data_IF_640173118225
#
_entry.id   IF_640173118225
#
_cell.length_a   1.000
_cell.length_b   1.000
_cell.length_c   1.000
_cell.angle_alpha   90.00
_cell.angle_beta   90.00
_cell.angle_gamma   90.00
#
_symmetry.space_group_name_H-M   'P 1'
#
loop_
_entity.id
_entity.type
_entity.pdbx_description
1 polymer ?
#
# COMPACT_ATOMS: atom_id res chain seq x y z
N UNK A 1 -27.77 31.30 -39.39
CA UNK A 1 -28.54 30.69 -38.91
C UNK A 1 -28.11 29.15 -38.79
N UNK A 2 -27.98 28.71 -37.22
CA UNK A 2 -27.91 27.23 -36.44
C UNK A 2 -28.24 27.82 -35.39
N UNK A 3 -28.94 26.56 -34.62
CA UNK A 3 -29.94 27.37 -33.43
C UNK A 3 -28.89 26.50 -31.63
N UNK A 4 -28.39 27.40 -31.16
CA UNK A 4 -27.77 26.25 -29.73
C UNK A 4 -29.30 25.90 -29.13
N UNK A 5 -29.04 24.46 -28.39
CA UNK A 5 -30.29 24.02 -27.61
C UNK A 5 -29.60 24.33 -26.36
N UNK A 6 -29.68 24.89 -25.09
CA UNK A 6 -29.67 24.47 -23.97
C UNK A 6 -30.52 23.54 -23.58
N UNK A 7 -30.28 22.64 -22.88
CA UNK A 7 -31.66 21.87 -22.34
C UNK A 7 -31.14 22.35 -20.54
N UNK A 8 -31.83 23.01 -20.25
CA UNK A 8 -32.17 23.36 -18.78
C UNK A 8 -33.61 22.39 -18.26
N UNK A 9 -32.72 21.46 -17.01
CA UNK A 9 -33.83 20.07 -16.65
C UNK A 9 -33.73 20.33 -15.11
N UNK A 10 -34.48 21.40 -14.48
CA UNK A 10 -35.00 21.43 -13.43
C UNK A 10 -35.99 20.27 -12.97
N UNK A 11 -36.21 19.48 -12.20
CA UNK A 11 -37.11 19.06 -11.17
C UNK A 11 -36.56 18.12 -10.00
N UNK A 12 -37.43 18.93 -9.31
CA UNK A 12 -37.14 18.20 -7.70
C UNK A 12 -37.85 16.99 -7.85
N UNK A 13 -37.40 15.58 -7.54
CA UNK A 13 -38.26 14.39 -6.98
C UNK A 13 -37.43 14.15 -5.66
N UNK A 14 -37.75 14.42 -4.53
CA UNK A 14 -37.87 13.36 -3.26
C UNK A 14 -38.09 11.96 -3.53
N UNK A 15 -37.40 11.34 -3.54
CA UNK A 15 -37.19 10.07 -3.70
C UNK A 15 -35.97 8.92 -2.50
N UNK A 16 -36.26 8.42 -1.70
CA UNK A 16 -34.95 7.48 -1.06
C UNK A 16 -34.34 6.43 -2.11
N UNK A 17 -33.94 6.72 -2.74
CA UNK A 17 -32.87 6.23 -3.33
C UNK A 17 -31.58 5.49 -3.19
N UNK A 18 -31.30 4.63 -2.64
CA UNK A 18 -29.90 4.04 -2.44
C UNK A 18 -29.51 4.16 -3.89
N UNK A 19 -27.98 5.37 -3.74
CA UNK A 19 -27.15 5.75 -4.48
C UNK A 19 -26.42 5.39 -4.62
N UNK A 20 -25.93 3.92 -5.18
CA UNK A 20 -24.94 2.88 -5.21
C UNK A 20 -24.34 3.38 -7.02
N UNK A 21 -23.43 4.34 -6.14
CA UNK A 21 -22.68 4.69 -7.47
C UNK A 21 -21.67 4.17 -7.62
N UNK A 22 -21.75 2.60 -9.06
CA UNK A 22 -20.86 2.25 -9.38
C UNK A 22 -19.59 3.42 -10.33
N UNK A 23 -18.47 3.44 -9.79
CA UNK A 23 -17.33 4.34 -10.31
C UNK A 23 -16.76 3.44 -11.60
N UNK A 24 -16.82 2.12 -11.99
CA UNK A 24 -15.89 1.85 -12.75
C UNK A 24 -17.26 0.09 -13.65
N UNK A 25 -16.98 0.02 -14.61
CA UNK A 25 -17.58 -1.00 -15.18
C UNK A 25 -16.24 -1.47 -16.21
N UNK A 26 -15.62 -1.68 -15.47
CA UNK A 26 -13.83 -2.67 -16.18
C UNK A 26 -14.55 -4.31 -16.48
N UNK A 27 -14.11 -5.19 -17.87
CA UNK A 27 -14.84 -6.04 -17.96
C UNK A 27 -14.13 -7.13 -17.16
N UNK A 28 -14.69 -8.06 -17.17
CA UNK A 28 -14.04 -9.66 -16.15
C UNK A 28 -12.70 -9.67 -16.69
N UNK A 29 -11.21 -9.98 -15.88
CA UNK A 29 -10.06 -9.97 -16.15
C UNK A 29 -10.22 -11.69 -16.33
N UNK A 30 -10.75 -12.15 -17.58
CA UNK A 30 -10.27 -13.37 -17.90
C UNK A 30 -9.07 -13.67 -18.75
N UNK A 31 -7.99 -13.83 -18.37
CA UNK A 31 -6.94 -14.05 -18.39
C UNK A 31 -6.03 -15.17 -17.93
N UNK A 32 -4.92 -16.03 -18.13
CA UNK A 32 -4.34 -17.07 -17.21
C UNK A 32 -3.60 -16.07 -16.07
N UNK A 33 -3.58 -16.64 -15.15
CA UNK A 33 -2.93 -16.11 -13.49
C UNK A 33 -3.71 -15.05 -13.02
N UNK A 34 -4.73 -14.89 -13.62
CA UNK A 34 -5.79 -13.28 -12.80
C UNK A 34 -6.22 -13.64 -11.97
N UNK A 35 -6.70 -13.87 -10.85
CA UNK A 35 -7.48 -14.35 -9.48
C UNK A 35 -8.47 -13.17 -9.04
N UNK A 36 -9.80 -13.43 -9.07
CA UNK A 36 -10.72 -12.16 -8.39
C UNK A 36 -10.93 -12.38 -7.07
N UNK A 37 -11.29 -11.17 -6.05
CA UNK A 37 -10.75 -11.03 -4.81
C UNK A 37 -12.16 -9.72 -4.89
N UNK A 38 -13.32 -10.02 -3.59
CA UNK A 38 -14.05 -9.48 -2.98
C UNK A 38 -13.41 -8.74 -1.50
N UNK A 39 -13.08 -7.64 -1.54
CA UNK A 39 -12.63 -7.26 -0.09
C UNK A 39 -13.87 -6.19 0.27
N UNK A 40 -14.52 -6.36 1.31
CA UNK A 40 -15.22 -5.78 2.20
C UNK A 40 -14.59 -4.97 3.46
N UNK A 41 -14.64 -3.20 3.83
CA UNK A 41 -13.97 -2.95 4.99
C UNK A 41 -15.50 -2.29 5.57
N UNK A 42 -15.94 -2.58 6.80
CA UNK A 42 -16.81 -1.77 7.47
C UNK A 42 -16.03 -1.12 8.65
N UNK A 43 -16.48 0.05 8.89
CA UNK A 43 -16.04 0.59 10.32
C UNK A 43 -17.63 0.99 10.77
N UNK A 44 -17.59 0.92 12.11
CA UNK A 44 -18.50 1.36 13.05
C UNK A 44 -18.16 2.24 14.16
N UNK A 45 -18.19 3.66 13.93
CA UNK A 45 -17.77 4.61 15.14
C UNK A 45 -18.17 4.49 16.38
N UNK A 46 -17.74 3.53 17.08
CA UNK A 46 -18.51 3.11 18.71
C UNK A 46 -18.85 4.46 19.51
N UNK A 47 -17.90 5.52 20.09
CA UNK A 47 -17.91 6.56 20.09
C UNK A 47 -19.19 7.48 19.27
N UNK A 48 -19.85 7.49 19.61
CA UNK A 48 -20.92 8.69 19.43
C UNK A 48 -20.94 9.82 20.15
N UNK A 49 -19.93 10.45 20.05
CA UNK A 49 -19.40 11.72 21.16
C UNK A 49 -19.72 12.96 20.28
N UNK A 50 -19.91 13.22 19.01
CA UNK A 50 -20.38 14.56 18.16
C UNK A 50 -20.29 13.76 17.01
N UNK A 51 -19.29 15.26 16.24
CA UNK A 51 -18.80 15.15 14.74
C UNK A 51 -17.90 14.00 14.32
N UNK A 52 -17.66 13.27 13.44
CA UNK A 52 -16.73 11.95 13.18
C UNK A 52 -16.14 12.28 11.71
N UNK A 53 -15.44 12.02 11.57
CA UNK A 53 -14.90 11.89 9.99
C UNK A 53 -14.12 10.35 10.02
N UNK A 54 -14.24 9.66 9.05
CA UNK A 54 -13.40 8.74 8.94
C UNK A 54 -13.05 8.34 7.42
N UNK A 55 -11.89 7.95 6.99
CA UNK A 55 -11.11 8.29 5.56
C UNK A 55 -10.78 6.64 5.63
N UNK A 56 -11.61 5.90 4.08
CA UNK A 56 -11.17 4.19 4.10
C UNK A 56 -10.76 4.07 3.06
N UNK A 57 -9.30 3.54 2.94
CA UNK A 57 -8.72 3.58 2.02
C UNK A 57 -9.22 2.44 0.78
N UNK A 58 -8.87 3.47 -0.39
CA UNK A 58 -9.39 2.64 -1.68
C UNK A 58 -8.72 1.94 -2.66
N UNK A 59 -8.58 0.99 -3.20
CA UNK A 59 -7.39 0.20 -3.97
C UNK A 59 -7.03 1.49 -5.27
N UNK A 60 -6.09 1.94 -5.45
CA UNK A 60 -5.30 1.92 -6.54
C UNK A 60 -6.18 1.32 -8.01
N UNK A 61 -6.76 2.93 -9.21
CA UNK A 61 -7.24 1.86 -9.90
C UNK A 61 -6.75 1.16 -10.68
N UNK A 62 -5.46 0.99 -10.98
CA UNK A 62 -4.40 -0.40 -11.59
C UNK A 62 -2.97 -0.19 -11.09
N UNK A 63 -2.60 -1.10 -10.79
CA UNK A 63 -0.87 -1.33 -10.85
C UNK A 63 -0.61 -2.13 -12.25
N UNK A 64 0.25 -1.64 -12.65
CA UNK A 64 0.58 -2.14 -14.48
C UNK A 64 1.00 -3.03 -14.58
N UNK A 65 0.34 -4.84 -14.78
CA UNK A 65 0.95 -5.66 -14.84
C UNK A 65 0.76 -6.61 -13.38
N UNK A 66 0.34 -6.03 -12.34
CA UNK A 66 -0.57 -7.07 -11.22
C UNK A 66 -1.42 -6.21 -11.14
N UNK A 67 -2.70 -5.03 -11.02
CA UNK A 67 -3.64 -5.41 -10.12
C UNK A 67 -4.31 -4.35 -10.76
N UNK A 68 -5.59 -4.77 -11.22
CA UNK A 68 -6.44 -3.77 -12.02
C UNK A 68 -8.26 -4.29 -10.69
N UNK A 69 -8.27 -2.53 -10.67
CA UNK A 69 -10.18 -1.98 -9.33
C UNK A 69 -11.19 -2.64 -10.56
N UNK A 70 -12.13 -3.48 -10.25
CA UNK A 70 -13.23 -4.03 -11.19
C UNK A 70 -14.28 -3.00 -10.57
N UNK A 71 -14.53 -2.83 -9.40
CA UNK A 71 -15.89 -2.21 -8.83
C UNK A 71 -15.33 -1.68 -7.22
N UNK A 72 -15.87 -0.58 -7.66
CA UNK A 72 -16.02 -0.27 -5.44
C UNK A 72 -17.37 0.66 -5.87
N UNK A 73 -17.80 0.28 -4.47
CA UNK A 73 -19.11 0.39 -3.84
C UNK A 73 -19.14 0.91 -2.61
N UNK A 74 -19.78 1.87 -1.92
CA UNK A 74 -19.94 1.95 -0.79
C UNK A 74 -21.25 3.10 -0.23
N UNK A 75 -21.25 2.34 0.89
CA UNK A 75 -22.84 3.08 1.40
C UNK A 75 -22.26 3.53 3.26
N UNK A 76 -23.31 4.14 3.70
CA UNK A 76 -22.54 5.42 4.81
C UNK A 76 -23.94 5.61 5.51
N UNK A 77 -25.04 5.03 5.75
CA UNK A 77 -26.10 5.54 6.13
C UNK A 77 -25.83 6.40 7.54
N UNK A 78 -26.48 7.73 7.62
CA UNK A 78 -26.69 8.49 8.87
C UNK A 78 -25.57 9.67 8.27
N UNK A 79 -24.57 9.58 7.46
CA UNK A 79 -23.63 10.25 7.01
C UNK A 79 -24.28 11.83 6.77
N UNK A 80 -23.28 13.00 7.03
CA UNK A 80 -23.76 13.94 6.38
C UNK A 80 -23.19 14.47 4.97
N UNK A 81 -22.15 13.86 5.07
CA UNK A 81 -21.02 13.41 3.62
C UNK A 81 -20.46 12.72 3.54
N UNK A 82 -20.79 12.13 2.59
CA UNK A 82 -19.71 10.86 1.92
C UNK A 82 -19.37 10.83 0.75
N UNK A 83 -18.47 11.27 -0.07
CA UNK A 83 -17.89 10.86 -0.98
C UNK A 83 -16.38 10.24 -1.35
N UNK A 84 -16.01 9.94 -2.78
CA UNK A 84 -14.98 8.94 -3.27
C UNK A 84 -14.04 10.28 -3.53
N UNK A 85 -12.83 9.88 -2.77
CA UNK A 85 -11.80 11.25 -2.64
C UNK A 85 -10.74 10.73 -2.99
N UNK A 86 -10.05 12.00 -4.21
CA UNK A 86 -8.44 11.40 -4.80
C UNK A 86 -7.69 12.42 -4.20
N UNK A 87 -7.13 12.00 -3.72
CA UNK A 87 -5.47 13.01 -3.60
C UNK A 87 -5.10 13.26 -4.40
N UNK A 88 -4.60 14.87 -4.44
CA UNK A 88 -4.22 15.58 -5.62
C UNK A 88 -2.48 15.17 -5.65
N UNK A 89 -2.43 14.89 -6.97
CA UNK A 89 -1.06 14.76 -7.47
C UNK A 89 -0.53 13.25 -6.72
N UNK A 90 -1.46 12.31 -6.13
CA UNK A 90 -1.13 11.08 -5.88
C UNK A 90 -2.18 9.79 -6.64
N UNK A 91 -1.78 8.82 -6.21
CA UNK A 91 -2.59 7.57 -6.32
C UNK A 91 -3.60 7.29 -5.46
N UNK A 92 -3.44 7.88 -4.46
CA UNK A 92 -4.37 7.59 -3.43
C UNK A 92 -5.71 8.31 -3.21
N UNK A 93 -6.26 7.07 -2.88
CA UNK A 93 -8.02 7.19 -2.87
C UNK A 93 -8.56 6.78 -1.71
N UNK A 94 -9.61 7.33 -1.30
CA UNK A 94 -10.56 7.18 -0.34
C UNK A 94 -12.12 7.01 -0.08
N UNK A 95 -12.67 6.40 0.37
CA UNK A 95 -14.27 7.01 0.56
C UNK A 95 -13.63 8.33 1.87
N UNK A 96 -14.47 9.50 2.15
CA UNK A 96 -13.92 9.91 3.13
C UNK A 96 -15.65 10.63 3.67
N UNK A 97 -16.04 10.51 4.99
CA UNK A 97 -17.16 10.16 5.32
C UNK A 97 -17.04 11.21 6.64
N UNK A 98 -18.39 12.02 6.64
CA UNK A 98 -18.11 12.61 7.59
C UNK A 98 -20.04 12.65 8.41
N UNK A 99 -19.93 12.17 9.88
CA UNK A 99 -21.01 12.32 10.34
C UNK A 99 -21.16 13.72 11.15
N UNK A 100 -22.31 14.34 11.56
CA UNK A 100 -22.77 15.14 12.46
C UNK A 100 -24.00 14.64 13.56
N UNK A 101 -24.56 13.94 12.96
CA UNK A 101 -25.74 13.78 13.91
C UNK A 101 -25.49 12.18 14.87
N UNK A 102 -25.46 12.53 15.91
CA UNK A 102 -25.05 11.51 16.83
C UNK A 102 -26.17 10.45 16.91
N UNK A 103 -26.99 10.77 16.71
CA UNK A 103 -28.27 9.83 16.85
C UNK A 103 -28.14 8.98 15.61
N UNK A 104 -27.72 9.32 14.97
CA UNK A 104 -27.57 8.28 13.55
C UNK A 104 -27.01 7.12 13.90
N UNK A 105 -26.89 6.26 12.94
CA UNK A 105 -25.99 4.94 12.85
C UNK A 105 -24.44 6.42 12.14
N UNK A 106 -23.34 6.02 12.62
CA UNK A 106 -22.05 6.27 12.33
C UNK A 106 -20.76 4.80 11.69
N UNK A 107 -21.83 4.60 10.82
CA UNK A 107 -21.19 3.41 9.92
C UNK A 107 -21.09 3.38 8.40
N UNK A 108 -19.70 3.18 8.05
CA UNK A 108 -19.25 2.64 6.95
C UNK A 108 -19.36 1.71 6.00
N UNK A 109 -19.93 1.02 4.99
CA UNK A 109 -19.70 -0.20 4.25
C UNK A 109 -18.52 0.15 3.02
N UNK A 110 -17.37 -0.65 2.60
CA UNK A 110 -17.11 -0.29 1.27
C UNK A 110 -16.64 -1.86 0.75
N UNK A 111 -17.17 -1.84 -0.49
CA UNK A 111 -17.17 -3.23 -1.00
C UNK A 111 -16.18 -2.77 -2.14
N UNK A 112 -15.00 -3.35 -2.49
CA UNK A 112 -14.32 -3.55 -3.57
C UNK A 112 -14.22 -5.00 -4.40
N UNK A 113 -14.06 -4.64 -5.79
CA UNK A 113 -13.68 -6.34 -6.56
C UNK A 113 -11.79 -5.69 -7.16
N UNK A 114 -11.56 -6.87 -7.16
CA UNK A 114 -9.85 -6.48 -7.55
C UNK A 114 -9.60 -7.78 -8.69
N UNK A 115 -8.56 -7.31 -9.43
CA UNK A 115 -8.35 -8.73 -9.68
C UNK A 115 -6.59 -8.55 -9.99
N UNK A 116 -6.00 -9.67 -9.55
CA UNK A 116 -4.69 -9.68 -8.69
C UNK A 116 -4.55 -11.14 -9.58
N UNK A 117 -2.84 -10.57 -10.06
CA UNK A 117 -1.75 -11.74 -10.30
C UNK A 117 -0.37 -11.23 -10.08
N UNK A 118 0.36 -12.51 -10.18
CA UNK A 118 1.72 -12.63 -9.71
C UNK A 118 2.50 -11.48 -10.94
N UNK A 119 3.23 -10.76 -10.25
CA UNK A 119 4.02 -9.78 -10.73
C UNK A 119 5.43 -10.36 -10.76
N UNK A 120 6.06 -11.03 -12.13
CA UNK A 120 7.75 -11.65 -12.23
C UNK A 120 8.36 -10.81 -13.31
N UNK A 121 9.25 -10.27 -12.74
CA UNK A 121 10.31 -9.77 -14.18
C UNK A 121 11.49 -10.64 -14.07
N UNK A 122 11.79 -11.05 -15.39
CA UNK A 122 13.16 -11.75 -15.66
C UNK A 122 13.89 -10.65 -15.66
N UNK A 123 15.31 -10.97 -14.68
CA UNK A 123 16.54 -9.89 -14.52
C UNK A 123 17.83 -10.82 -14.78
N UNK A 124 17.35 -11.78 -16.00
CA UNK A 124 18.79 -12.76 -16.25
C UNK A 124 18.42 -12.12 -18.19
N UNK A 125 16.78 -11.72 -18.36
CA UNK A 125 16.54 -11.90 -19.82
C UNK A 125 17.55 -10.33 -20.01
N UNK A 126 17.66 -9.94 -21.12
CA UNK A 126 17.63 -8.62 -21.43
C UNK A 126 16.18 -7.26 -21.31
N UNK A 127 16.00 -6.83 -20.74
CA UNK A 127 15.07 -5.54 -20.88
C UNK A 127 14.53 -5.00 -22.07
N UNK A 128 12.94 -5.67 -22.24
CA UNK A 128 12.67 -4.95 -23.53
C UNK A 128 11.09 -3.93 -23.20
N UNK A 129 10.85 -3.59 -21.97
CA UNK A 129 10.44 -2.70 -21.55
C UNK A 129 10.46 -1.53 -21.93
N UNK A 130 9.51 -1.01 -22.32
CA UNK A 130 9.73 0.98 -22.85
C UNK A 130 9.93 1.85 -21.54
N UNK A 131 10.96 2.55 -21.99
CA UNK A 131 11.12 3.64 -21.42
C UNK A 131 10.18 4.33 -20.73
N UNK A 132 9.86 4.77 -19.22
CA UNK A 132 9.28 5.98 -18.99
C UNK A 132 10.09 7.08 -18.97
N UNK A 133 9.13 8.35 -19.60
CA UNK A 133 9.58 9.71 -19.42
C UNK A 133 10.28 9.86 -18.43
N UNK A 134 11.18 11.11 -17.57
CA UNK A 134 11.64 11.61 -16.85
C UNK A 134 10.91 12.31 -15.71
N UNK A 135 9.88 12.52 -16.53
CA UNK A 135 8.52 13.29 -15.84
C UNK A 135 7.81 12.42 -14.93
N UNK A 136 7.43 10.86 -15.50
CA UNK A 136 7.07 9.94 -14.47
C UNK A 136 7.60 9.30 -13.71
N UNK A 137 8.85 9.33 -13.51
CA UNK A 137 9.54 9.36 -12.89
C UNK A 137 10.30 10.14 -11.78
N UNK A 138 10.04 11.78 -11.66
CA UNK A 138 10.65 12.45 -10.73
C UNK A 138 9.88 12.46 -9.53
N UNK A 139 9.10 12.13 -9.13
CA UNK A 139 7.92 12.13 -7.88
C UNK A 139 8.79 10.78 -7.04
N UNK A 140 8.99 9.42 -7.68
CA UNK A 140 9.23 8.62 -7.02
C UNK A 140 11.29 8.64 -6.83
N UNK A 141 11.31 10.01 -7.21
CA UNK A 141 12.42 10.47 -6.76
C UNK A 141 13.28 11.17 -5.26
N UNK A 142 11.82 11.71 -4.99
CA UNK A 142 11.91 12.76 -3.92
C UNK A 142 11.51 12.38 -2.66
N UNK A 143 12.05 13.04 -1.36
CA UNK A 143 12.19 12.88 -0.07
C UNK A 143 10.60 12.78 -0.01
N UNK A 144 10.79 12.44 1.31
CA UNK A 144 9.05 12.05 2.29
C UNK A 144 9.25 12.69 3.81
N UNK A 145 8.52 13.10 4.03
CA UNK A 145 8.57 13.24 5.86
C UNK A 145 9.13 12.15 6.58
N UNK A 146 8.89 11.05 6.54
CA UNK A 146 9.30 9.85 7.00
C UNK A 146 10.99 9.28 6.16
N UNK A 147 11.30 9.76 4.73
CA UNK A 147 11.93 9.12 4.26
C UNK A 147 12.67 10.54 3.70
N UNK A 148 13.63 11.29 4.31
CA UNK A 148 14.18 12.55 3.60
C UNK A 148 15.74 11.06 2.88
N UNK A 149 16.04 12.00 2.25
CA UNK A 149 17.14 11.43 1.59
C UNK A 149 18.82 12.11 1.22
N UNK A 150 19.03 12.98 2.49
CA UNK A 150 20.28 13.67 2.72
C UNK A 150 20.65 12.84 3.82
N UNK A 151 22.14 13.36 4.62
CA UNK A 151 22.33 13.22 6.21
C UNK A 151 22.62 11.57 6.09
N UNK A 152 22.32 10.95 7.17
CA UNK A 152 22.40 9.53 7.63
C UNK A 152 22.05 8.91 6.00
N UNK A 153 21.01 8.70 5.96
CA UNK A 153 19.91 7.97 4.56
C UNK A 153 21.20 8.08 3.12
N UNK A 154 21.97 9.65 3.16
CA UNK A 154 22.80 9.41 1.69
C UNK A 154 24.15 8.72 2.21
N UNK A 155 24.42 9.34 3.34
CA UNK A 155 25.54 8.26 3.95
C UNK A 155 25.91 6.96 3.75
N UNK A 156 24.75 6.41 4.49
CA UNK A 156 24.58 4.43 4.50
C UNK A 156 24.39 4.28 3.17
N UNK A 157 23.66 5.10 1.69
CA UNK A 157 23.21 4.44 0.57
C UNK A 157 24.47 4.35 -0.16
N UNK A 158 25.24 5.36 -0.06
CA UNK A 158 26.44 5.54 -0.76
C UNK A 158 28.05 4.48 0.09
N UNK A 159 28.29 4.02 1.23
CA UNK A 159 28.68 3.14 2.05
C UNK A 159 28.58 1.40 1.41
N UNK A 160 26.95 1.94 1.16
CA UNK A 160 26.44 0.28 0.36
C UNK A 160 26.82 -0.36 -0.83
N UNK A 161 26.73 0.80 -1.07
CA UNK A 161 27.35 1.31 -2.80
C UNK A 161 28.51 1.13 -2.96
N UNK A 162 29.18 1.61 -2.00
CA UNK A 162 30.95 1.34 -2.00
C UNK A 162 31.47 -0.07 -2.02
N UNK A 163 31.60 -0.36 -0.54
CA UNK A 163 31.58 -1.76 -0.52
C UNK A 163 31.01 -3.04 -1.35
N UNK A 164 29.51 -2.51 -2.38
CA UNK A 164 29.23 -3.19 -3.33
C UNK A 164 30.15 -3.10 -4.70
N UNK A 165 31.07 -2.54 -4.50
CA UNK A 165 31.92 -2.06 -6.11
C UNK A 165 31.59 -0.68 -7.09
N UNK A 166 30.75 -0.01 -6.52
CA UNK A 166 30.31 0.95 -7.14
C UNK A 166 29.48 0.85 -8.06
N UNK A 167 28.36 -0.46 -7.94
CA UNK A 167 27.30 -0.25 -9.09
C UNK A 167 26.48 0.59 -10.08
N UNK A 168 26.72 0.79 -11.50
CA UNK A 168 26.14 2.20 -11.99
C UNK A 168 24.96 1.55 -12.72
N UNK A 169 24.42 0.73 -12.75
CA UNK A 169 22.99 0.96 -13.02
C UNK A 169 22.27 0.45 -11.81
N UNK A 170 20.36 0.60 -12.68
CA UNK A 170 19.80 0.74 -10.83
C UNK A 170 19.41 -1.12 -11.04
N UNK A 171 19.80 -2.08 -11.85
CA UNK A 171 19.42 -3.33 -10.96
C UNK A 171 20.58 -3.49 -9.93
N UNK A 172 21.65 -3.09 -10.39
CA UNK A 172 22.70 -3.16 -9.35
C UNK A 172 23.28 -2.57 -8.21
N UNK A 173 22.65 -1.61 -8.19
CA UNK A 173 22.24 -1.22 -6.58
C UNK A 173 21.34 -1.19 -6.31
N UNK A 174 19.89 -1.76 -6.71
CA UNK A 174 18.89 -2.15 -5.76
C UNK A 174 19.13 -3.49 -5.53
N UNK A 175 20.10 -4.26 -6.27
CA UNK A 175 20.41 -5.38 -5.55
C UNK A 175 21.51 -4.90 -4.67
N UNK A 176 22.26 -4.52 -4.66
CA UNK A 176 23.37 -4.07 -3.49
C UNK A 176 22.83 -4.07 -2.45
N UNK A 177 21.57 -2.84 -1.87
CA UNK A 177 20.98 -2.46 -1.27
C UNK A 177 20.09 -3.56 -0.28
N UNK A 178 19.32 -4.42 -1.45
CA UNK A 178 18.68 -5.59 -1.25
C UNK A 178 19.52 -6.76 -0.24
N UNK A 179 20.79 -7.19 -0.81
CA UNK A 179 21.75 -8.10 -0.21
C UNK A 179 21.81 -7.46 0.87
N UNK A 180 22.24 -6.37 1.14
CA UNK A 180 22.88 -5.18 2.57
C UNK A 180 21.61 -5.34 3.54
N UNK A 181 20.34 -5.18 3.00
CA UNK A 181 19.21 -5.55 3.96
C UNK A 181 18.55 -6.50 4.42
N UNK A 182 18.64 -7.40 3.43
CA UNK A 182 18.67 -8.86 4.01
C UNK A 182 19.74 -9.47 5.02
N UNK A 183 21.03 -9.15 4.79
CA UNK A 183 21.90 -9.60 5.89
C UNK A 183 21.72 -8.74 6.97
N UNK A 184 21.43 -7.14 6.80
CA UNK A 184 21.65 -6.26 8.22
C UNK A 184 20.63 -6.48 9.27
N UNK A 185 18.99 -6.31 8.25
CA UNK A 185 17.92 -6.04 8.53
C UNK A 185 17.60 -7.94 9.83
N UNK A 186 16.30 -7.29 10.83
CA UNK A 186 15.66 -7.95 11.12
C UNK A 186 14.11 -7.43 11.50
N UNK A 187 13.28 -8.50 11.95
CA UNK A 187 11.98 -8.59 11.79
C UNK A 187 11.22 -8.10 13.35
N UNK A 188 10.82 -6.87 13.65
CA UNK A 188 10.42 -6.85 14.95
C UNK A 188 8.60 -7.38 15.04
N UNK A 189 8.49 -8.17 15.84
CA UNK A 189 6.54 -8.72 16.18
C UNK A 189 6.22 -7.50 17.07
N UNK A 190 7.06 -6.74 17.96
CA UNK A 190 6.47 -6.31 18.89
C UNK A 190 6.11 -4.83 18.25
N UNK A 191 6.66 -4.23 17.44
CA UNK A 191 6.34 -2.88 16.19
C UNK A 191 5.00 -2.65 16.14
N UNK A 192 4.15 -2.09 16.81
CA UNK A 192 2.73 -1.68 16.64
C UNK A 192 2.64 -1.69 14.82
N UNK A 193 1.37 -2.14 14.61
CA UNK A 193 1.19 -1.70 13.17
C UNK A 193 2.08 -2.86 11.91
N UNK A 194 2.41 -1.90 10.76
CA UNK A 194 3.44 -1.74 9.85
C UNK A 194 4.95 -1.49 10.18
N UNK A 195 4.60 -0.37 11.47
CA UNK A 195 6.03 0.36 11.42
C UNK A 195 5.95 1.57 11.28
N UNK A 196 6.91 2.58 11.98
CA UNK A 196 6.38 4.05 11.88
C UNK A 196 6.98 4.43 10.65
N UNK A 197 7.60 3.42 9.78
CA UNK A 197 8.92 4.45 8.49
C UNK A 197 9.26 4.99 8.59
N UNK A 198 10.06 5.99 10.32
CA UNK A 198 11.16 6.51 9.99
C UNK A 198 12.46 6.01 9.79
N UNK A 199 13.05 5.89 8.71
CA UNK A 199 14.12 5.59 7.98
C UNK A 199 15.43 6.56 9.20
N UNK A 200 14.92 7.08 9.38
CA UNK A 200 16.25 8.71 9.76
C UNK A 200 16.34 7.70 11.33
N UNK A 201 15.31 7.75 12.02
CA UNK A 201 14.88 7.11 13.49
C UNK A 201 16.25 5.56 13.45
N UNK A 202 15.46 4.83 12.59
CA UNK A 202 16.10 3.49 12.10
C UNK A 202 17.67 3.79 11.86
N UNK A 203 17.62 4.22 11.31
CA UNK A 203 19.15 4.47 10.99
C UNK A 203 20.03 4.55 12.56
N UNK A 204 20.05 6.20 12.75
CA UNK A 204 20.67 6.56 14.08
C UNK A 204 20.44 6.05 14.92
N UNK A 205 19.25 4.94 15.23
CA UNK A 205 19.32 4.00 16.11
C UNK A 205 20.20 2.98 15.82
N UNK A 206 21.16 2.73 14.86
CA UNK A 206 21.95 1.50 14.82
C UNK A 206 21.42 -0.11 14.91
N UNK A 207 19.73 0.00 14.74
CA UNK A 207 19.23 -1.01 15.12
C UNK A 207 18.60 -1.08 13.72
N UNK A 208 18.64 -1.86 12.64
CA UNK A 208 17.89 -2.00 11.42
C UNK A 208 16.40 -2.87 11.50
N UNK A 209 15.70 -3.15 12.37
CA UNK A 209 14.91 -3.52 12.95
C UNK A 209 13.10 -2.96 12.87
N UNK A 210 12.21 -3.82 12.90
CA UNK A 210 10.97 -2.92 12.38
C UNK A 210 10.03 -4.31 11.73
N UNK A 211 9.29 -3.36 11.51
CA UNK A 211 8.21 -4.00 10.18
C UNK A 211 8.04 -3.93 8.74
N UNK A 212 7.44 -3.81 8.00
CA UNK A 212 7.14 -4.08 6.61
C UNK A 212 7.39 -1.99 5.97
N UNK A 213 6.96 -1.39 6.95
CA UNK A 213 6.87 0.11 6.71
C UNK A 213 8.46 0.72 6.65
N UNK A 214 8.93 0.48 7.87
CA UNK A 214 9.96 0.38 8.14
C UNK A 214 11.14 -0.22 7.27
N UNK A 215 11.32 -1.39 7.02
CA UNK A 215 12.32 -1.97 6.28
C UNK A 215 11.90 -2.01 4.54
N UNK A 216 10.70 -1.98 4.05
CA UNK A 216 10.46 -0.85 2.92
C UNK A 216 10.45 0.25 2.20
N UNK A 217 10.54 0.79 3.42
CA UNK A 217 10.92 2.44 3.43
C UNK A 217 12.32 2.64 3.55
N UNK A 218 12.74 2.06 4.33
CA UNK A 218 14.66 2.17 4.38
C UNK A 218 14.97 1.57 2.93
N UNK A 219 14.56 0.73 2.52
CA UNK A 219 14.86 0.05 0.82
C UNK A 219 14.75 1.20 -0.24
N UNK A 220 13.29 1.80 -0.05
CA UNK A 220 13.09 2.38 -0.98
C UNK A 220 14.24 4.08 -1.08
N UNK A 221 13.97 4.39 0.43
CA UNK A 221 14.88 5.51 1.03
C UNK A 221 16.66 6.05 0.18
N UNK A 222 17.10 4.65 0.30
CA UNK A 222 18.42 4.11 0.48
C UNK A 222 18.40 4.16 -1.50
N UNK A 223 17.46 3.60 -2.09
CA UNK A 223 17.59 3.66 -3.68
C UNK A 223 17.54 4.95 -4.25
N UNK A 224 16.52 5.97 -3.93
CA UNK A 224 16.37 6.93 -4.07
C UNK A 224 17.22 8.40 -4.05
N UNK A 225 17.82 8.10 -2.41
CA UNK A 225 19.40 8.57 -2.40
C UNK A 225 20.36 7.98 -3.30
N UNK A 226 20.34 7.37 -4.35
CA UNK A 226 21.48 6.60 -5.00
C UNK A 226 21.19 7.10 -6.41
N UNK A 227 19.76 8.13 -6.56
CA UNK A 227 19.10 7.94 -7.99
C UNK A 227 18.36 7.15 -8.46
N UNK A 228 18.08 6.36 -7.59
CA UNK A 228 17.06 5.22 -8.65
C UNK A 228 15.65 5.13 -8.39
N UNK A 229 14.53 5.55 -8.98
CA UNK A 229 13.58 5.82 -8.72
C UNK A 229 12.65 4.83 -8.13
N UNK A 230 12.52 4.76 -6.87
CA UNK A 230 11.89 3.77 -6.29
C UNK A 230 10.50 4.01 -5.32
N UNK A 231 9.82 3.53 -4.80
CA UNK A 231 7.93 3.24 -4.45
C UNK A 231 8.01 2.52 -3.73
N UNK A 232 7.24 2.41 -2.22
CA UNK A 232 6.85 1.90 -1.40
C UNK A 232 5.03 1.76 -2.16
N UNK A 233 4.31 0.60 -1.76
CA UNK A 233 3.45 -0.07 -2.59
C UNK A 233 2.82 -0.53 -1.49
N UNK A 234 1.37 0.40 -1.05
CA UNK A 234 0.82 0.17 0.72
C UNK A 234 -0.67 -0.86 0.62
N UNK A 235 -0.99 -1.58 1.45
CA UNK A 235 -1.70 -2.31 1.07
C UNK A 235 -2.28 -3.34 1.87
N UNK A 236 -3.16 -4.36 1.08
CA UNK A 236 -3.67 -5.56 2.32
C UNK A 236 -3.66 -6.63 1.70
N UNK A 237 -3.49 -8.08 2.87
CA UNK A 237 -3.04 -9.51 1.84
C UNK A 237 -4.70 -9.74 2.19
N UNK A 238 -4.69 -10.77 0.70
CA UNK A 238 -6.40 -10.54 0.42
C UNK A 238 -6.40 -12.62 -0.25
N UNK A 239 -4.98 -12.75 0.36
CA UNK A 239 -5.39 -14.43 -0.11
C UNK A 239 -3.99 -15.30 1.17
N UNK A 240 -3.90 -16.64 1.14
CA UNK A 240 -3.05 -17.37 1.66
C UNK A 240 -1.88 -17.31 0.46
N UNK A 241 -0.65 -17.56 1.22
CA UNK A 241 0.34 -17.66 0.10
C UNK A 241 0.20 -19.48 -0.23
N UNK A 242 0.76 -19.58 -1.99
CA UNK A 242 0.75 -20.45 -2.46
C UNK A 242 2.63 -20.80 -2.64
N UNK A 243 3.00 -20.18 -2.47
CA UNK A 243 4.45 -20.39 -2.47
C UNK A 243 5.12 -21.52 -1.50
N UNK A 244 4.19 -22.03 -0.26
CA UNK A 244 5.02 -22.31 0.44
C UNK A 244 5.17 -21.43 2.21
N UNK A 245 5.21 -19.85 2.26
CA UNK A 245 5.40 -19.19 2.96
C UNK A 245 3.97 -18.86 3.75
N UNK A 246 3.88 -19.59 5.27
CA UNK A 246 3.07 -19.32 5.76
C UNK A 246 2.53 -17.77 6.18
N UNK A 247 3.98 -17.41 6.45
CA UNK A 247 3.71 -15.96 7.13
C UNK A 247 3.39 -15.03 6.06
N UNK A 248 3.80 -15.09 4.85
CA UNK A 248 3.41 -14.36 3.49
C UNK A 248 2.05 -14.22 3.10
N UNK A 249 1.08 -14.68 3.60
CA UNK A 249 -0.18 -14.55 3.12
C UNK A 249 -1.43 -14.30 4.32
N UNK A 250 -2.84 -14.05 4.33
CA UNK A 250 -3.86 -13.93 4.82
C UNK A 250 -4.67 -14.30 3.85
N UNK A 251 -6.05 -14.78 4.47
CA UNK A 251 -7.44 -14.83 3.94
C UNK A 251 -8.28 -14.51 5.05
N UNK A 252 -9.52 -13.93 4.85
CA UNK A 252 -10.65 -14.52 5.68
C UNK A 252 -10.97 -12.44 6.15
N UNK A 253 -10.52 -13.13 7.40
CA UNK A 253 -10.27 -11.52 8.35
C UNK A 253 -8.86 -11.37 8.16
N UNK A 254 -9.01 -10.03 7.37
CA UNK A 254 -7.33 -9.52 7.18
C UNK A 254 -7.59 -7.85 7.51
N UNK A 255 -8.21 -7.69 8.67
CA UNK A 255 -8.38 -6.64 9.28
C UNK A 255 -6.81 -5.98 10.47
N UNK A 256 -5.51 -7.10 10.25
CA UNK A 256 -4.49 -6.54 10.97
C UNK A 256 -3.44 -7.39 9.53
N UNK A 257 -3.34 -7.46 8.73
CA UNK A 257 -2.80 -8.23 7.27
C UNK A 257 -2.19 -7.34 6.31
N UNK A 258 -2.17 -5.77 6.93
CA UNK A 258 -1.90 -4.50 6.53
C UNK A 258 -0.09 -5.29 5.81
N UNK A 259 -0.10 -4.59 4.70
CA UNK A 259 1.36 -4.83 4.26
C UNK A 259 1.56 -3.64 3.15
N UNK A 260 3.35 -3.40 3.17
CA UNK A 260 3.68 -2.71 2.10
C UNK A 260 4.83 -3.25 1.35
N UNK A 261 4.99 -3.21 0.08
CA UNK A 261 6.22 -3.53 -1.06
C UNK A 261 6.80 -2.90 -1.41
N UNK A 262 7.81 -2.59 -2.10
CA UNK A 262 8.75 -2.21 -3.00
C UNK A 262 8.65 -2.17 -4.21
N UNK A 263 8.50 -1.08 -4.68
CA UNK A 263 9.07 -1.37 -6.54
C UNK A 263 10.40 -0.16 -6.63
N UNK A 264 11.28 -0.86 -7.56
CA UNK A 264 12.40 0.14 -8.10
C UNK A 264 12.36 0.27 -9.30
N UNK A 265 12.63 1.26 -10.53
CA UNK A 265 12.46 1.22 -12.23
C UNK A 265 13.57 1.09 -12.29
N UNK A 266 14.03 0.61 -13.59
CA UNK A 266 14.77 0.12 -14.43
C UNK A 266 14.36 0.50 -15.71
N UNK A 267 15.51 1.18 -16.48
CA UNK A 267 15.04 1.16 -18.15
C UNK A 267 15.13 -0.05 -18.90
N UNK A 268 14.50 -0.44 -19.34
CA UNK A 268 14.15 -1.44 -20.23
C UNK A 268 13.31 -2.70 -19.17
N UNK A 269 13.60 -2.42 -18.34
CA UNK A 269 12.14 -3.68 -17.18
C UNK A 269 10.84 -3.10 -16.44
N UNK A 270 10.89 -1.80 -16.36
CA UNK A 270 9.82 -0.75 -16.05
C UNK A 270 9.86 -0.89 -14.40
N UNK A 271 9.03 -0.68 -13.75
CA UNK A 271 8.40 -1.37 -12.67
C UNK A 271 9.14 -2.87 -11.83
N UNK A 272 10.15 -3.30 -11.35
CA UNK A 272 10.82 -4.06 -10.54
C UNK A 272 10.07 -4.29 -9.33
N UNK A 273 9.52 -5.35 -9.02
CA UNK A 273 8.59 -5.80 -7.41
C UNK A 273 9.99 -5.93 -6.58
N UNK A 274 10.12 -5.93 -5.28
CA UNK A 274 11.03 -6.33 -4.20
C UNK A 274 10.14 -6.25 -2.64
N UNK A 275 10.60 -7.19 -1.73
CA UNK A 275 10.28 -7.08 -0.87
C UNK A 275 11.32 -7.39 0.16
N UNK A 276 12.52 -7.33 0.86
CA UNK A 276 13.39 -7.33 2.22
C UNK A 276 12.58 -7.44 3.18
N UNK A 277 11.86 -6.75 3.35
CA UNK A 277 10.77 -7.33 4.58
C UNK A 277 10.13 -8.63 4.68
N UNK A 278 9.69 -9.12 3.86
CA UNK A 278 9.07 -10.09 3.65
C UNK A 278 9.88 -11.30 4.06
N UNK A 279 10.98 -11.18 3.55
CA UNK A 279 12.30 -12.27 3.10
C UNK A 279 12.71 -12.10 4.90
N UNK A 280 12.95 -10.90 6.04
CA UNK A 280 13.13 -10.65 7.24
C UNK A 280 12.06 -11.64 7.73
N UNK A 281 10.51 -11.23 7.54
CA UNK A 281 9.29 -11.99 7.91
C UNK A 281 9.55 -13.62 8.09
N UNK A 282 9.78 -13.64 6.95
CA UNK A 282 10.01 -15.62 6.61
C UNK A 282 10.71 -15.57 7.71
N UNK A 283 11.93 -15.27 7.84
CA UNK A 283 13.09 -15.57 9.24
C UNK A 283 12.33 -15.40 10.36
N UNK A 284 11.74 -15.10 10.77
CA UNK A 284 11.17 -14.53 11.97
C UNK A 284 10.09 -15.60 12.32
N UNK A 285 8.85 -15.90 11.19
CA UNK A 285 7.51 -16.17 11.33
C UNK A 285 7.20 -17.37 11.19
N UNK A 286 8.13 -18.29 10.09
CA UNK A 286 7.99 -19.46 9.54
C UNK A 286 7.66 -20.88 10.42
N UNK A 287 9.07 -20.58 11.73
CA UNK A 287 8.82 -21.80 12.69
C UNK A 287 9.13 -20.68 14.03
N UNK A 288 7.98 -21.54 15.20
CA UNK A 288 8.79 -20.81 16.40
C UNK A 288 10.38 -21.09 16.60
N UNK A 289 10.81 -19.97 17.26
CA UNK A 289 12.34 -19.52 17.56
C UNK A 289 12.86 -18.94 16.53
N UNK A 290 12.34 -18.81 15.39
CA UNK A 290 12.79 -18.39 13.73
C UNK A 290 13.69 -19.44 13.09
N UNK A 291 14.23 -19.11 11.90
CA UNK A 291 15.13 -19.50 11.03
C UNK A 291 15.96 -18.60 10.55
N UNK A 292 17.40 -19.49 10.66
CA UNK A 292 18.68 -18.35 10.46
C UNK A 292 18.70 -17.97 8.73
N UNK A 293 19.46 -17.13 8.59
CA UNK A 293 19.20 -16.22 7.42
C UNK A 293 19.55 -17.08 6.17
N UNK A 294 20.07 -18.07 6.32
CA UNK A 294 21.16 -18.90 5.50
C UNK A 294 19.63 -20.50 5.41
N UNK A 295 18.81 -20.30 6.07
CA UNK A 295 17.66 -21.53 6.35
C UNK A 295 17.54 -21.82 4.53
N UNK A 296 17.30 -22.36 3.97
CA UNK A 296 16.33 -23.16 2.58
C UNK A 296 15.59 -22.33 2.35
N UNK A 297 14.81 -22.12 3.18
CA UNK A 297 12.89 -21.23 3.30
C UNK A 297 13.51 -20.06 3.10
N UNK A 298 14.48 -19.54 4.15
CA UNK A 298 14.87 -18.02 3.79
C UNK A 298 15.45 -17.72 2.58
N UNK A 299 16.60 -18.47 2.10
CA UNK A 299 17.09 -18.19 0.98
C UNK A 299 16.43 -17.96 -0.27
N UNK A 300 15.27 -19.14 -0.20
CA UNK A 300 14.51 -18.92 -1.67
C UNK A 300 13.40 -17.65 -1.21
N UNK A 301 12.98 -17.26 -0.45
CA UNK A 301 12.36 -16.59 -0.25
C UNK A 301 13.40 -14.98 -0.88
N UNK A 302 14.39 -15.13 0.09
CA UNK A 302 15.71 -14.22 -0.55
C UNK A 302 15.79 -13.73 -1.89
N UNK A 303 15.39 -14.75 -2.76
CA UNK A 303 15.48 -15.29 -3.98
C UNK A 303 14.38 -14.94 -5.07
N UNK A 304 13.23 -14.85 -4.81
CA UNK A 304 12.09 -14.51 -5.06
C UNK A 304 11.81 -13.13 -4.79
N UNK A 305 11.83 -12.77 -3.66
CA UNK A 305 11.42 -11.09 -3.70
C UNK A 305 12.71 -10.41 -4.11
N UNK A 306 13.52 -10.47 -4.50
CA UNK A 306 14.10 -9.19 -6.12
C UNK A 306 13.42 -9.96 -7.02
N UNK A 307 12.87 -9.17 -7.81
CA UNK A 307 11.96 -9.57 -9.06
C UNK A 307 10.24 -10.30 -9.01
N UNK A 308 10.22 -10.71 -8.16
CA UNK A 308 9.20 -11.22 -8.10
C UNK A 308 7.77 -10.72 -7.05
N UNK A 309 6.92 -10.83 -6.98
CA UNK A 309 5.75 -11.02 -5.09
C UNK A 309 5.10 -11.85 -5.73
N UNK A 310 3.92 -12.42 -4.54
CA UNK A 310 2.52 -12.93 -4.80
C UNK A 310 1.49 -11.92 -4.64
N UNK A 311 0.74 -12.69 -6.05
CA UNK A 311 -0.51 -11.77 -5.64
C UNK A 311 -1.95 -12.38 -5.12
N UNK A 312 -1.48 -12.28 -3.71
CA UNK A 312 -2.64 -12.41 -2.75
C UNK A 312 -2.31 -11.23 -1.99
N UNK A 313 -2.49 -9.89 -2.23
CA UNK A 313 -2.24 -9.20 -2.41
C UNK A 313 -2.26 -7.89 -2.74
N UNK A 314 -3.14 -6.83 -2.23
CA UNK A 314 -3.88 -5.91 -3.10
C UNK A 314 -3.38 -4.28 -2.40
N UNK A 315 -2.60 -3.72 -3.22
CA UNK A 315 -2.47 -2.35 -3.46
C UNK A 315 -3.58 -1.27 -3.44
N UNK A 316 -3.22 -0.25 -2.07
CA UNK A 316 -4.05 0.79 -1.73
C UNK A 316 -3.74 2.02 -2.60
N UNK A 317 -2.34 1.98 -2.56
CA UNK A 317 -1.79 3.64 -3.04
C UNK A 317 -0.14 3.29 -3.53
N UNK A 318 0.45 4.56 -3.76
CA UNK A 318 1.99 4.32 -3.46
C UNK A 318 2.58 6.12 -3.10
N UNK A 319 1.41 6.66 -2.41
CA UNK A 319 1.56 7.54 -1.73
C UNK A 319 1.95 7.80 -0.52
N UNK A 320 2.74 8.94 -0.09
CA UNK A 320 3.28 9.23 1.11
C UNK A 320 2.61 10.77 1.35
N UNK A 321 2.60 11.07 2.84
CA UNK A 321 2.07 12.45 3.43
C UNK A 321 0.75 12.59 2.77
N UNK A 322 0.02 11.44 2.85
CA UNK A 322 -1.44 11.70 2.45
C UNK A 322 -2.28 13.01 3.82
N UNK A 323 -2.56 13.67 3.16
CA UNK A 323 -3.85 14.55 3.74
C UNK A 323 -5.20 14.22 3.77
N UNK A 324 -5.74 14.28 5.13
CA UNK A 324 -7.27 13.68 4.88
C UNK A 324 -7.92 14.81 4.59
N UNK A 325 -8.71 14.69 3.47
CA UNK A 325 -9.99 16.28 3.26
C UNK A 325 -10.72 16.24 4.69
N UNK A 326 -10.60 17.57 5.20
CA UNK A 326 -11.55 18.04 6.09
C UNK A 326 -10.42 17.58 7.69
N UNK A 327 -9.87 17.73 7.44
CA UNK A 327 -8.99 17.43 8.39
C UNK A 327 -7.83 17.71 8.78
N UNK A 328 -6.83 18.12 9.92
CA UNK A 328 -5.44 18.93 9.93
C UNK A 328 -4.82 17.23 9.96
N UNK A 329 -5.09 16.48 10.05
CA UNK A 329 -4.04 15.01 10.24
C UNK A 329 -3.69 14.48 8.69
N UNK A 330 -2.28 14.45 9.10
CA UNK A 330 -1.93 13.73 7.86
C UNK A 330 -0.78 12.80 8.04
N UNK A 331 -1.28 10.95 7.18
CA UNK A 331 -0.55 10.36 7.52
C UNK A 331 0.66 9.99 6.28
N UNK A 332 2.11 9.97 7.10
CA UNK A 332 3.03 9.23 6.74
C UNK A 332 2.80 7.90 4.98
N UNK A 333 2.14 6.88 5.43
CA UNK A 333 1.61 6.32 4.92
C UNK A 333 0.16 6.21 4.84
N UNK A 334 -0.51 5.20 4.08
CA UNK A 334 -2.17 5.14 3.35
C UNK A 334 -2.35 3.97 3.55
N UNK A 335 -2.81 2.85 4.37
CA UNK A 335 -3.23 1.79 4.46
C UNK A 335 -4.17 0.86 5.27
N UNK A 336 -4.35 2.12 5.98
CA UNK A 336 -5.25 1.73 7.26
C UNK A 336 -6.34 3.05 6.90
N UNK A 337 -7.91 2.19 7.79
CA UNK A 337 -8.80 3.47 8.20
C UNK A 337 -8.54 4.11 9.14
N UNK A 338 -8.56 5.44 9.00
CA UNK A 338 -8.04 6.79 9.63
C UNK A 338 -9.36 7.43 9.98
N UNK A 339 -9.44 7.97 11.31
CA UNK A 339 -10.56 8.79 11.69
C UNK A 339 -10.52 9.76 12.43
N UNK A 340 -11.33 10.60 12.84
CA UNK A 340 -11.55 11.78 13.82
C UNK A 340 -12.78 11.36 14.85
N UNK A 341 -12.82 12.08 16.00
CA UNK A 341 -14.21 12.41 16.71
C UNK A 341 -13.43 13.90 17.29
N UNK A 342 -14.98 13.92 18.14
CA UNK A 342 -15.07 15.07 19.03
C UNK A 342 -14.20 14.60 20.10
N UNK A 343 -13.43 13.59 20.48
CA UNK A 343 -12.45 13.12 21.54
C UNK A 343 -11.40 13.06 20.86
N UNK A 344 -10.90 13.19 19.53
CA UNK A 344 -9.97 13.21 19.19
C UNK A 344 -9.40 11.51 17.94
N UNK A 345 -8.02 11.53 17.31
CA UNK A 345 -7.97 10.29 16.61
C UNK A 345 -8.39 9.41 17.22
N UNK A 346 -9.05 8.64 16.27
CA UNK A 346 -8.91 7.08 16.60
C UNK A 346 -7.83 6.35 15.90
N UNK A 347 -7.48 5.45 16.79
CA UNK A 347 -6.10 4.50 16.76
C UNK A 347 -6.30 3.49 15.51
N UNK A 348 -5.77 3.80 14.42
CA UNK A 348 -5.89 2.50 13.02
C UNK A 348 -5.33 1.85 13.30
N UNK A 349 -4.57 1.72 14.49
CA UNK A 349 -3.46 0.65 14.74
C UNK A 349 -4.91 -0.57 16.00
N UNK A 350 -5.55 -0.10 15.96
CA UNK A 350 -5.90 -0.68 16.74
C UNK A 350 -7.70 -1.20 16.17
N UNK A 351 -7.81 -2.13 14.88
CA UNK A 351 -9.14 -2.77 14.51
C UNK A 351 -10.18 -2.48 15.53
N UNK A 352 -9.78 -3.01 16.94
CA UNK A 352 -10.99 -3.26 18.01
C UNK A 352 -11.57 -2.48 18.47
N UNK A 353 -10.94 -1.30 18.42
CA UNK A 353 -11.12 0.49 19.24
C UNK A 353 -11.58 0.86 18.78
N UNK A 354 -10.75 0.91 17.32
CA UNK A 354 -11.63 1.73 16.11
C UNK A 354 -12.81 1.21 15.43
N UNK A 355 -12.99 -0.09 16.00
CA UNK A 355 -14.54 -1.06 15.64
C UNK A 355 -14.46 -0.53 14.31
N UNK A 356 -13.22 -1.15 13.22
CA UNK A 356 -13.10 -1.13 11.99
C UNK A 356 -13.11 -2.86 11.63
N UNK A 357 -13.19 -3.61 10.40
CA UNK A 357 -13.33 -4.94 10.14
C UNK A 357 -12.84 -5.52 8.56
N UNK A 358 -12.16 -5.95 7.99
CA UNK A 358 -11.84 -5.73 6.70
C UNK A 358 -11.91 -7.56 6.39
N UNK A 359 -12.19 -7.58 5.24
CA UNK A 359 -13.02 -9.19 5.15
C UNK A 359 -12.14 -9.40 3.54
N UNK A 360 -11.27 -10.73 3.49
CA UNK A 360 -11.13 -10.80 2.05
C UNK A 360 -12.19 -12.23 1.66
N UNK A 361 -12.52 -12.35 0.40
CA UNK A 361 -12.94 -13.53 -0.12
C UNK A 361 -12.80 -13.51 -1.34
N UNK A 362 -12.12 -14.74 -2.02
CA UNK A 362 -11.99 -15.09 -3.45
C UNK A 362 -12.68 -15.33 -4.36
N UNK A 363 -13.00 -14.80 -5.59
CA UNK A 363 -14.31 -15.23 -6.31
C UNK A 363 -14.26 -16.11 -7.30
N UNK A 364 -13.40 -15.71 -8.01
CA UNK A 364 -12.36 -17.12 -9.09
C UNK A 364 -10.95 -17.21 -9.32
#
# INVERSE_FOLDING_TARGET
>A
MQRRQFLLVSTIAASSGTFGVSAFAASPAKGEGWREYEITTEVNVGEKTGEARVWVPVPMAQLEGYQRTLDVKFDAPGATKVELFSVPRSDARMVAVHWKNTEAPQTVKLTTRVALRDPSVDLGAAGTARKLPASALREYLQPTSLAPLGGIVKQTSDKILAEAGHPKDAIGKARAIYEWMVVNASRDGAVAGCGTGDVTYMLNSGKISGKCADLNGLYTALLRASGVPARDVYGVRVDTSERGFKSLGKAGDISKAQHCRAQFYADGYGWIPVDPADVAKVALEEQPGGLPKDDPKVRAARAMLFGAWEGNWMAYNTAADVRFPGSELTAGFFMYPNGESANGRLDSLDPAHFAYRITSRKLA
#
